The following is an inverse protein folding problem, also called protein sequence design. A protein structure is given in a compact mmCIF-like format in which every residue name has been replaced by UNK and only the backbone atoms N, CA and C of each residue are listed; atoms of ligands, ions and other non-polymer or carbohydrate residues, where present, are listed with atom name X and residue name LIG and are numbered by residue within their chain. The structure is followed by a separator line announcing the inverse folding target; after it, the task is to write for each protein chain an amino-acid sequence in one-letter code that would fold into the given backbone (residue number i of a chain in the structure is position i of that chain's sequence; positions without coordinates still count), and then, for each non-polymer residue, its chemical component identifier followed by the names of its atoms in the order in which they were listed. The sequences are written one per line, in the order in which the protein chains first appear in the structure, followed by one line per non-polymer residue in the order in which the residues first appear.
data_IF_840752383584
#
_entry.id   IF_840752383584
#
_cell.length_a   1.000
_cell.length_b   1.000
_cell.length_c   1.000
_cell.angle_alpha   90.00
_cell.angle_beta   90.00
_cell.angle_gamma   90.00
#
_symmetry.space_group_name_H-M   'P 1'
#
loop_
_entity.id
_entity.type
_entity.pdbx_description
1 polymer ?
#
# COMPACT_ATOMS: atom_id res chain seq x y z
N UNK A 1 -6.78 -3.98 0.42
CA UNK A 1 -5.41 -3.30 0.20
C UNK A 1 -4.47 -4.54 -0.22
N UNK A 2 -4.02 -5.11 0.41
CA UNK A 2 -3.32 -6.53 -0.21
C UNK A 2 -3.88 -7.52 -0.73
N UNK A 3 -5.01 -8.03 -0.41
CA UNK A 3 -5.70 -8.50 -1.66
C UNK A 3 -6.18 -8.17 -3.17
N UNK A 4 -6.14 -6.70 -3.15
CA UNK A 4 -6.71 -6.07 -4.27
C UNK A 4 -5.14 -6.66 -4.92
N UNK A 5 -4.21 -5.67 -4.63
CA UNK A 5 -2.74 -6.15 -5.18
C UNK A 5 -2.47 -7.20 -5.93
N UNK A 6 -3.07 -8.39 -4.93
CA UNK A 6 -2.79 -9.80 -5.50
C UNK A 6 -4.06 -10.01 -6.93
N UNK A 7 -4.80 -9.29 -6.88
CA UNK A 7 -6.02 -9.36 -8.13
C UNK A 7 -5.12 -8.36 -9.34
N UNK A 8 -4.72 -7.46 -9.33
CA UNK A 8 -4.06 -6.51 -10.38
C UNK A 8 -2.77 -7.36 -10.41
N UNK A 9 -2.18 -8.07 -9.81
CA UNK A 9 -0.88 -8.68 -10.00
C UNK A 9 -1.28 -9.98 -10.69
N UNK A 10 -2.57 -10.41 -10.70
CA UNK A 10 -2.73 -11.78 -11.50
C UNK A 10 -2.94 -11.79 -13.10
N UNK A 11 -3.27 -10.34 -13.24
CA UNK A 11 -3.12 -9.73 -14.56
C UNK A 11 -1.78 -9.23 -15.48
N UNK A 12 -1.65 -8.60 -14.46
CA UNK A 12 -0.53 -7.98 -14.99
C UNK A 12 0.52 -7.92 -13.96
N UNK A 13 1.79 -8.96 -13.40
CA UNK A 13 2.43 -9.26 -12.48
C UNK A 13 3.67 -8.10 -12.50
N UNK A 14 4.11 -7.47 -13.72
CA UNK A 14 5.16 -6.52 -13.77
C UNK A 14 4.79 -4.71 -13.10
N UNK A 15 3.81 -4.48 -14.00
CA UNK A 15 3.38 -3.12 -13.44
C UNK A 15 2.77 -3.47 -12.43
N UNK A 16 2.14 -4.27 -11.42
CA UNK A 16 1.80 -4.48 -10.33
C UNK A 16 2.78 -4.60 -9.06
N UNK A 17 4.08 -5.08 -9.79
CA UNK A 17 5.34 -5.17 -8.74
C UNK A 17 5.82 -3.56 -8.63
N UNK A 18 5.91 -2.85 -9.77
CA UNK A 18 6.32 -1.39 -10.47
C UNK A 18 6.02 -0.57 -8.76
N UNK A 19 4.00 -0.70 -9.07
CA UNK A 19 3.25 -0.23 -8.03
C UNK A 19 3.88 -0.19 -6.91
N UNK A 20 4.47 -1.65 -6.29
CA UNK A 20 4.43 -1.61 -4.81
C UNK A 20 5.61 -1.20 -4.70
N UNK A 21 6.46 -1.00 -5.63
CA UNK A 21 7.70 -0.42 -5.33
C UNK A 21 7.67 1.07 -4.74
N UNK A 22 6.47 1.43 -5.69
CA UNK A 22 6.27 2.87 -5.66
C UNK A 22 5.22 3.62 -4.34
N UNK A 23 4.44 2.33 -3.52
CA UNK A 23 3.82 2.21 -2.36
C UNK A 23 5.21 2.26 -0.90
N UNK A 24 6.39 1.24 -1.36
CA UNK A 24 6.93 0.65 -0.27
C UNK A 24 8.37 2.64 -0.56
N UNK A 25 8.08 3.54 -1.54
CA UNK A 25 9.21 4.60 -1.63
C UNK A 25 7.86 5.43 -0.82
N UNK A 26 6.91 5.19 -0.88
CA UNK A 26 6.24 6.19 -0.27
C UNK A 26 6.20 6.48 1.46
N UNK A 27 5.61 4.78 1.57
CA UNK A 27 5.93 4.29 2.74
C UNK A 27 7.36 5.40 3.64
N UNK A 28 7.94 5.19 3.35
CA UNK A 28 9.60 5.72 3.79
C UNK A 28 9.51 7.15 3.94
N UNK A 29 8.70 7.78 3.08
CA UNK A 29 8.39 9.54 3.12
C UNK A 29 8.04 9.57 4.17
N UNK A 30 7.04 9.36 4.48
CA UNK A 30 5.59 9.45 5.17
C UNK A 30 5.98 9.68 6.65
N UNK A 31 5.80 10.96 7.39
CA UNK A 31 6.37 11.62 8.41
C UNK A 31 4.94 11.69 9.43
N UNK A 32 5.26 11.33 10.59
CA UNK A 32 4.01 11.83 11.29
C UNK A 32 4.05 13.06 11.71
N UNK A 33 2.31 13.46 12.09
CA UNK A 33 1.27 14.77 11.76
C UNK A 33 1.00 15.00 13.22
N UNK A 34 0.76 16.16 13.64
CA UNK A 34 0.16 17.00 14.88
C UNK A 34 -1.02 17.84 14.00
N UNK A 35 -1.10 17.76 12.95
CA UNK A 35 -2.46 18.38 12.68
C UNK A 35 -3.58 17.70 12.41
N UNK A 36 -4.99 18.15 12.55
CA UNK A 36 -6.09 17.27 12.00
C UNK A 36 -6.83 18.28 11.51
N UNK A 37 -7.27 18.12 10.21
CA UNK A 37 -6.98 16.56 8.95
C UNK A 37 -5.83 17.10 8.56
N UNK A 38 -5.22 15.51 8.75
CA UNK A 38 -4.13 15.58 7.52
C UNK A 38 -4.14 15.78 6.18
N UNK A 39 -2.90 16.20 5.71
CA UNK A 39 -2.67 16.88 4.30
C UNK A 39 -1.85 15.27 3.75
N UNK A 40 -1.75 15.76 2.37
CA UNK A 40 -0.89 14.22 1.55
C UNK A 40 0.22 14.74 1.70
N UNK A 41 1.14 14.23 1.85
CA UNK A 41 2.94 14.00 1.71
C UNK A 41 3.66 13.53 0.51
N UNK A 42 3.00 12.50 0.00
CA UNK A 42 3.13 12.15 -1.04
C UNK A 42 2.74 11.69 -2.11
N UNK A 43 1.33 11.72 -2.13
CA UNK A 43 0.77 11.85 -3.34
C UNK A 43 0.29 12.66 -4.26
N UNK A 44 0.64 12.61 -5.49
CA UNK A 44 0.35 13.84 -6.70
C UNK A 44 -0.90 13.24 -7.72
N UNK A 45 -1.62 13.71 -8.10
CA UNK A 45 -2.52 13.12 -9.48
C UNK A 45 -1.47 12.41 -10.28
N UNK A 46 -0.64 13.03 -10.51
CA UNK A 46 0.50 12.05 -11.55
C UNK A 46 0.96 10.92 -11.28
N UNK A 47 0.97 10.35 -10.09
CA UNK A 47 1.34 9.09 -9.63
C UNK A 47 0.38 8.17 -10.25
N UNK A 48 -0.36 8.52 -10.34
CA UNK A 48 -1.39 7.11 -11.38
C UNK A 48 -1.09 7.13 -12.42
N UNK A 49 -0.99 7.47 -13.59
CA UNK A 49 -0.34 7.93 -14.89
C UNK A 49 -0.06 6.80 -15.00
N UNK A 50 1.29 6.10 -14.59
CA UNK A 50 2.15 4.94 -14.98
C UNK A 50 1.73 3.72 -14.86
N UNK A 51 -0.18 3.65 -13.57
CA UNK A 51 -0.06 2.55 -13.32
C UNK A 51 -1.53 2.37 -13.62
N UNK A 52 -2.75 3.69 -14.33
CA UNK A 52 -3.54 3.23 -14.83
C UNK A 52 -4.34 2.50 -15.79
N UNK A 53 -3.98 1.40 -16.29
CA UNK A 53 -3.99 0.62 -16.86
C UNK A 53 -4.92 -1.01 -15.89
N UNK A 54 -4.07 -0.65 -14.36
CA UNK A 54 -4.34 -1.63 -13.50
C UNK A 54 -6.13 -0.97 -12.55
N UNK A 55 -6.35 -0.01 -13.22
CA UNK A 55 -7.87 0.19 -13.26
C UNK A 55 -8.46 -0.63 -13.89
N UNK A 56 -8.50 -1.29 -14.82
CA UNK A 56 -9.29 -2.32 -15.13
C UNK A 56 -9.57 -3.27 -14.73
N UNK A 57 -9.10 -3.83 -13.82
CA UNK A 57 -9.02 -4.49 -12.69
C UNK A 57 -9.39 -4.39 -11.04
N UNK A 58 -10.17 -5.53 -10.82
CA UNK A 58 -10.05 -5.29 -8.94
C UNK A 58 -11.30 -4.27 -8.68
N UNK A 59 -11.81 -4.15 -7.55
CA UNK A 59 -12.67 -3.37 -6.78
C UNK A 59 -12.44 -1.81 -6.83
N UNK A 60 -10.93 -1.80 -6.78
CA UNK A 60 -10.42 -0.24 -6.35
C UNK A 60 -9.45 0.36 -7.78
N UNK A 61 -9.38 1.44 -7.53
CA UNK A 61 -8.59 2.79 -8.29
C UNK A 61 -7.22 2.31 -7.84
N UNK A 62 -6.35 2.70 -8.64
CA UNK A 62 -5.23 2.75 -8.19
C UNK A 62 -5.35 4.20 -7.68
N UNK A 63 -6.14 5.13 -7.54
CA UNK A 63 -6.38 6.48 -7.23
C UNK A 63 -6.39 5.96 -5.36
N UNK A 64 -7.04 5.31 -5.83
CA UNK A 64 -8.08 4.81 -3.89
C UNK A 64 -6.82 4.30 -3.42
N UNK A 65 -6.35 3.38 -4.12
CA UNK A 65 -5.10 2.34 -3.25
C UNK A 65 -4.29 3.43 -2.88
N UNK A 66 -3.76 4.36 -3.75
CA UNK A 66 -2.46 4.97 -3.38
C UNK A 66 -2.79 6.24 -2.09
N UNK A 67 -4.52 7.22 -2.23
CA UNK A 67 -4.38 7.58 -1.64
C UNK A 67 -4.79 7.32 0.04
N UNK A 68 -5.94 6.11 -0.09
CA UNK A 68 -5.97 5.30 1.33
C UNK A 68 -4.22 4.84 1.92
N UNK A 69 -3.65 4.31 0.96
CA UNK A 69 -2.32 3.76 1.43
C UNK A 69 -1.62 5.16 2.30
N UNK A 70 -1.28 6.25 1.51
CA UNK A 70 -0.77 7.01 2.50
C UNK A 70 -1.43 7.48 3.58
N UNK A 71 -2.68 7.54 3.66
CA UNK A 71 -3.65 8.09 4.63
C UNK A 71 -3.42 7.22 5.72
N UNK A 72 -3.62 6.17 5.82
CA UNK A 72 -3.28 4.64 6.41
C UNK A 72 -1.95 5.27 7.25
N UNK A 73 -0.98 5.17 6.35
CA UNK A 73 0.55 5.48 6.59
C UNK A 73 0.56 6.87 7.56
N UNK A 74 0.08 7.69 7.19
CA UNK A 74 0.13 9.06 8.36
C UNK A 74 -0.12 8.68 9.47
N UNK A 75 -1.29 8.01 9.53
CA UNK A 75 -2.42 7.53 10.64
C UNK A 75 -1.23 6.99 11.74
N UNK A 76 -0.81 5.24 11.14
CA UNK A 76 -0.01 4.34 11.77
C UNK A 76 1.24 4.82 11.83
N UNK A 77 2.21 6.47 11.37
CA UNK A 77 3.54 6.53 11.75
C UNK A 77 3.07 7.97 12.86
N UNK A 78 1.95 8.43 12.98
CA UNK A 78 1.80 9.24 13.98
C UNK A 78 1.43 8.49 15.28
N UNK A 79 0.13 7.50 14.92
CA UNK A 79 -0.07 7.03 16.34
C UNK A 79 0.52 5.57 16.55
N UNK A 80 1.39 4.64 15.87
CA UNK A 80 2.22 3.78 16.06
C UNK A 80 3.63 3.61 15.23
N UNK A 81 4.65 4.91 15.75
CA UNK A 81 5.75 4.81 15.26
C UNK A 81 6.80 3.41 14.53
N UNK A 82 6.65 2.39 15.61
CA UNK A 82 7.19 0.94 15.23
C UNK A 82 6.46 0.40 15.00
N UNK A 83 5.55 0.42 14.49
CA UNK A 83 4.45 -0.29 13.81
C UNK A 83 4.73 -0.30 11.80
N UNK A 84 5.35 -1.61 11.49
CA UNK A 84 6.12 -2.29 10.60
C UNK A 84 5.38 -3.12 9.67
N UNK A 85 3.82 -3.47 9.75
CA UNK A 85 3.43 -4.41 9.26
C UNK A 85 2.60 -4.07 7.97
N UNK A 86 2.35 -2.61 7.64
CA UNK A 86 2.07 -2.37 6.46
C UNK A 86 3.65 -2.56 5.36
N UNK A 87 4.51 -1.79 5.56
CA UNK A 87 5.87 -2.32 5.10
C UNK A 87 6.33 -3.43 5.00
N UNK A 88 6.18 -4.64 5.89
CA UNK A 88 6.22 -5.55 5.77
C UNK A 88 5.48 -6.60 5.08
N UNK A 89 4.09 -6.22 4.58
CA UNK A 89 3.50 -7.03 4.00
C UNK A 89 3.48 -6.84 2.41
N UNK A 90 4.38 -5.13 1.85
CA UNK A 90 4.52 -4.63 0.84
C UNK A 90 5.72 -5.23 -0.07
N UNK A 91 6.80 -5.48 1.12
CA UNK A 91 8.04 -6.29 1.27
C UNK A 91 7.91 -7.54 1.04
N UNK A 92 7.00 -8.26 1.52
CA UNK A 92 7.15 -9.98 1.37
C UNK A 92 6.26 -9.88 -0.54
N UNK A 93 5.41 -8.83 -0.42
CA UNK A 93 4.50 -9.05 -1.59
C UNK A 93 4.94 -9.17 -3.29
N UNK A 94 4.37 -10.48 -3.74
CA UNK A 94 5.07 -10.80 -4.83
C UNK A 94 7.21 -11.64 -5.13
N UNK A 95 7.11 -11.94 -3.97
CA UNK A 95 8.13 -12.47 -3.11
C UNK A 95 8.11 -14.24 -2.29
N UNK A 96 7.08 -13.78 -1.26
CA UNK A 96 6.57 -14.95 -0.70
C UNK A 96 4.61 -15.42 -1.59
N UNK A 97 4.83 -16.56 -0.70
CA UNK A 97 3.13 -17.12 -0.89
C UNK A 97 2.35 -16.53 -0.70
N UNK A 98 1.44 -16.11 -1.78
CA UNK A 98 0.32 -15.46 -1.27
C UNK A 98 -1.01 -15.34 -0.21
N UNK A 99 -1.17 -17.22 0.17
CA UNK A 99 -1.51 -17.16 1.37
C UNK A 99 -0.83 -16.93 2.82
N UNK A 100 0.30 -16.39 2.89
CA UNK A 100 1.30 -16.51 3.72
C UNK A 100 1.42 -14.97 4.00
N UNK A 101 1.34 -14.10 3.08
CA UNK A 101 1.66 -12.91 2.72
C UNK A 101 -0.03 -12.25 3.61
N UNK A 102 -1.39 -13.21 3.15
CA UNK A 102 -2.84 -12.55 3.22
C UNK A 102 -2.49 -13.24 4.70
N UNK A 103 -1.96 -14.34 5.12
CA UNK A 103 -2.24 -14.58 6.80
C UNK A 103 -1.63 -14.09 7.96
N UNK A 104 -0.46 -13.19 7.14
CA UNK A 104 0.49 -12.39 7.73
C UNK A 104 0.01 -11.25 8.02
N UNK A 105 -1.46 -10.40 7.85
CA UNK A 105 -1.92 -9.32 7.41
C UNK A 105 -3.47 -9.67 8.46
N UNK A 106 -4.00 -10.90 8.86
CA UNK A 106 -4.78 -11.17 9.56
C UNK A 106 -3.82 -11.99 11.18
N UNK A 107 -3.34 -12.63 11.04
CA UNK A 107 -2.66 -13.10 12.52
C UNK A 107 -2.11 -12.52 13.54
N UNK A 108 -2.04 -10.91 13.05
CA UNK A 108 -1.27 -10.10 14.36
C UNK A 108 -1.95 -10.07 15.45
N UNK A 109 -3.43 -10.49 15.57
CA UNK A 109 -4.74 -10.29 16.70
C UNK A 109 -4.41 -11.39 17.33
N UNK A 110 -3.57 -12.36 17.48
CA UNK A 110 -3.99 -13.59 18.44
C UNK A 110 -2.84 -13.56 19.55
N UNK A 111 -2.31 -12.47 19.89
CA UNK A 111 -1.21 -12.79 21.08
C UNK A 111 -1.42 -11.78 22.18
#
# INVERSE_FOLDING_TARGET
MIVEMYVKHAHNPSLTLEMKEHILKMLTQIKPVNLFPPSFQFFKPEHIEPFKDLDKLGEFTVEFLLVVTELMAIQKKTNYPEGSLTESLYKDFGIKDRFSVIQKAVLKRLR
#
